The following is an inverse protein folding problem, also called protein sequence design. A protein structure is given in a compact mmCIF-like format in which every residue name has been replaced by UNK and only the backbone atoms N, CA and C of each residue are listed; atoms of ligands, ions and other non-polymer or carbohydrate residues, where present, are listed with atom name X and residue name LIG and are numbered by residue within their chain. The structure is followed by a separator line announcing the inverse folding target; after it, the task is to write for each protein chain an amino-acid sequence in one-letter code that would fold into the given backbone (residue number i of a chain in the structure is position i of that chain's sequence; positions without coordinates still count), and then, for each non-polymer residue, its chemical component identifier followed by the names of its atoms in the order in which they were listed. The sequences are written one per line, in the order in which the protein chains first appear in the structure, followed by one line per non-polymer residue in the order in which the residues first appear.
data_IF_146575469637
#
_entry.id   IF_146575469637
#
_cell.length_a   1.000
_cell.length_b   1.000
_cell.length_c   1.000
_cell.angle_alpha   90.00
_cell.angle_beta   90.00
_cell.angle_gamma   90.00
#
_symmetry.space_group_name_H-M   'P 1'
#
loop_
_entity.id
_entity.type
_entity.pdbx_description
1 polymer ?
#
# COMPACT_ATOMS: atom_id res chain seq x y z
N UNK A 1 7.49 15.51 -0.45
CA UNK A 1 7.96 14.52 -0.59
C UNK A 1 7.73 13.88 -2.50
N UNK A 2 9.16 12.92 -2.84
CA UNK A 2 8.88 12.67 -4.38
C UNK A 2 7.49 11.74 -4.37
N UNK A 3 6.90 12.25 -5.68
CA UNK A 3 5.58 11.38 -6.04
C UNK A 3 6.28 10.94 -7.12
N UNK A 4 5.62 9.51 -7.32
CA UNK A 4 5.91 8.58 -8.85
C UNK A 4 4.84 7.97 -8.96
N UNK A 5 4.64 8.01 -10.48
CA UNK A 5 3.35 7.24 -10.95
C UNK A 5 3.64 6.04 -11.39
N UNK A 6 2.95 4.66 -11.15
CA UNK A 6 3.43 3.67 -11.80
C UNK A 6 2.19 3.02 -12.46
N UNK A 7 2.55 2.41 -13.27
CA UNK A 7 0.79 1.92 -14.01
C UNK A 7 0.33 0.75 -13.44
N UNK A 8 -1.11 0.83 -12.94
CA UNK A 8 -1.56 -0.36 -12.55
C UNK A 8 -1.28 -1.87 -12.90
N UNK A 9 -1.29 -2.43 -13.83
CA UNK A 9 -0.81 -3.19 -14.56
C UNK A 9 0.87 -3.65 -14.25
N UNK A 10 1.76 -2.56 -14.21
CA UNK A 10 3.42 -3.10 -13.73
C UNK A 10 3.08 -3.91 -12.11
N UNK A 11 2.11 -2.47 -11.18
CA UNK A 11 2.23 -3.05 -9.64
C UNK A 11 1.62 -4.27 -9.90
N UNK A 12 0.60 -4.60 -9.88
CA UNK A 12 -0.14 -5.79 -10.39
C UNK A 12 0.65 -7.30 -10.91
N UNK A 13 1.45 -6.85 -11.80
CA UNK A 13 2.36 -7.66 -12.63
C UNK A 13 3.20 -8.05 -11.84
N UNK A 14 4.20 -7.22 -10.85
CA UNK A 14 4.76 -7.84 -9.49
C UNK A 14 4.69 -7.87 -8.14
N UNK A 15 2.83 -8.66 -8.53
CA UNK A 15 2.45 -9.34 -7.23
C UNK A 15 1.66 -8.58 -6.22
N UNK A 16 1.77 -6.82 -6.55
CA UNK A 16 1.12 -6.06 -5.73
C UNK A 16 -0.37 -5.78 -5.93
N UNK A 17 -1.10 -5.52 -4.45
CA UNK A 17 -0.56 -5.25 -3.31
C UNK A 17 -0.68 -6.70 -2.29
N UNK A 18 -0.30 -7.94 -3.01
CA UNK A 18 -0.74 -8.99 -2.47
C UNK A 18 0.36 -9.55 -1.46
N UNK A 19 1.81 -10.06 -2.37
CA UNK A 19 3.22 -10.45 -1.74
C UNK A 19 4.63 -10.22 -2.41
N UNK A 20 4.28 -9.29 -3.42
CA UNK A 20 5.62 -8.98 -4.07
C UNK A 20 6.27 -9.98 -5.52
N UNK A 21 6.74 -10.38 -6.43
CA UNK A 21 7.78 -10.85 -6.88
C UNK A 21 8.91 -10.22 -7.52
N UNK A 22 9.81 -10.97 -7.97
CA UNK A 22 11.18 -10.81 -9.26
C UNK A 22 11.46 -9.38 -8.37
N UNK A 23 12.08 -9.50 -6.75
CA UNK A 23 12.61 -8.65 -6.44
C UNK A 23 11.54 -7.12 -5.59
N UNK A 24 10.50 -7.36 -6.25
CA UNK A 24 9.71 -6.42 -5.01
C UNK A 24 9.13 -7.22 -3.85
N UNK A 25 8.88 -6.78 -2.56
CA UNK A 25 9.17 -6.85 -1.41
C UNK A 25 7.81 -6.33 -0.49
N UNK A 26 6.59 -6.85 0.09
CA UNK A 26 5.75 -5.67 0.89
C UNK A 26 5.70 -5.74 1.87
N UNK A 27 6.58 -4.52 2.21
CA UNK A 27 7.25 -4.11 3.90
C UNK A 27 6.07 -4.04 4.88
N UNK A 28 5.00 -3.55 4.39
CA UNK A 28 3.89 -2.99 5.31
C UNK A 28 2.57 -2.82 4.43
N UNK A 29 1.64 -3.44 4.97
CA UNK A 29 0.05 -3.86 4.55
C UNK A 29 -0.68 -3.45 5.84
N UNK A 30 -1.29 -2.34 6.12
CA UNK A 30 -1.96 -2.14 7.03
C UNK A 30 -3.69 -1.25 6.84
N UNK A 31 -4.20 -1.79 7.56
CA UNK A 31 -6.23 -1.50 7.29
C UNK A 31 -5.80 0.50 8.13
N UNK A 32 -6.02 1.12 7.80
CA UNK A 32 -5.90 2.82 8.03
C UNK A 32 -7.62 3.15 8.40
N UNK A 33 -8.09 2.32 7.61
CA UNK A 33 -9.84 3.30 7.33
C UNK A 33 -10.67 2.11 6.77
N UNK A 34 -11.75 2.01 7.33
CA UNK A 34 -13.42 1.21 7.10
C UNK A 34 -14.33 2.36 6.53
N UNK A 35 -15.31 1.57 5.33
CA UNK A 35 -16.66 2.07 5.04
C UNK A 35 -17.05 0.65 5.28
N UNK A 36 -18.88 0.76 5.05
CA UNK A 36 -19.54 -0.32 5.00
C UNK A 36 -19.47 -1.00 3.79
N UNK A 37 -18.79 -0.95 3.01
CA UNK A 37 -18.02 -1.29 1.13
C UNK A 37 -16.78 -1.65 1.14
N UNK A 38 -16.00 -0.73 1.84
CA UNK A 38 -14.39 -0.84 1.35
C UNK A 38 -13.99 -1.01 2.66
N UNK A 39 -12.85 -1.88 2.80
CA UNK A 39 -11.58 -1.57 4.02
C UNK A 39 -10.43 -1.11 3.12
N UNK A 40 -9.59 0.22 3.70
CA UNK A 40 -8.92 1.04 2.89
C UNK A 40 -7.21 0.62 3.74
N UNK A 41 -6.76 0.29 3.19
CA UNK A 41 -5.25 -0.07 3.42
C UNK A 41 -3.85 0.98 2.74
N UNK A 42 -3.23 1.07 3.90
CA UNK A 42 -1.80 1.34 3.49
C UNK A 42 -0.58 0.21 3.33
N UNK A 43 0.11 0.48 2.07
CA UNK A 43 1.14 -0.66 1.90
C UNK A 43 2.78 0.45 1.31
N UNK A 44 3.83 -0.13 2.16
CA UNK A 44 4.39 0.16 1.61
C UNK A 44 5.47 -1.15 0.84
N UNK A 45 6.26 -0.92 0.04
CA UNK A 45 6.37 -1.83 -0.54
C UNK A 45 8.14 -1.50 -1.00
N UNK A 46 9.16 -2.13 -1.07
CA UNK A 46 10.41 -2.05 -2.07
C UNK A 46 10.20 -2.12 -3.26
N UNK A 47 10.54 -1.56 -4.02
CA UNK A 47 10.73 -1.74 -5.50
C UNK A 47 11.82 -2.13 -6.17
N UNK A 48 11.84 -2.65 -7.59
CA UNK A 48 13.25 -3.15 -7.97
C UNK A 48 14.00 -2.17 -8.48
N UNK A 49 14.00 -0.45 -7.99
CA UNK A 49 15.00 0.20 -8.18
C UNK A 49 15.55 0.20 -6.98
N UNK A 50 15.22 -0.45 -5.59
CA UNK A 50 16.18 -0.98 -4.08
C UNK A 50 15.26 0.20 -3.37
N UNK A 51 14.78 1.48 -3.46
CA UNK A 51 13.65 2.55 -3.18
C UNK A 51 12.37 1.88 -2.53
N UNK A 52 12.02 2.48 -1.70
CA UNK A 52 10.83 2.03 -1.08
C UNK A 52 9.38 2.99 -1.24
N UNK A 53 8.26 2.87 -1.62
CA UNK A 53 7.59 3.39 -1.82
C UNK A 53 6.07 3.30 -1.36
N UNK A 54 5.33 4.01 -0.77
CA UNK A 54 4.21 4.00 0.21
C UNK A 54 2.88 4.29 -0.95
N UNK A 55 1.58 3.45 -0.91
CA UNK A 55 0.21 3.88 -1.88
C UNK A 55 -0.53 3.70 -0.76
N UNK A 56 -2.09 3.75 -1.06
CA UNK A 56 -3.23 2.95 -0.30
C UNK A 56 -4.02 2.27 -2.13
N UNK A 57 -4.81 1.27 -1.36
CA UNK A 57 -5.32 0.54 -1.95
C UNK A 57 -6.92 0.34 -1.19
N UNK A 58 -7.75 -0.27 -2.25
CA UNK A 58 -9.11 -0.70 -1.16
C UNK A 58 -9.45 -2.00 -1.90
N UNK A 59 -10.43 -2.79 -0.65
CA UNK A 59 -10.58 -4.01 -0.76
C UNK A 59 -11.94 -4.24 -0.43
N UNK A 60 -12.82 -4.72 -1.32
CA UNK A 60 -14.63 -5.25 -0.66
C UNK A 60 -14.11 -5.57 1.13
N UNK A 61 -15.06 -5.06 1.70
CA UNK A 61 -15.39 -5.34 3.01
C UNK A 61 -16.14 -6.48 3.90
N UNK A 62 -16.91 -6.65 2.57
CA UNK A 62 -17.17 -7.98 2.79
C UNK A 62 -17.37 -9.50 2.06
N UNK A 63 -17.64 -10.58 1.85
CA UNK A 63 -17.63 -11.66 0.42
C UNK A 63 -18.28 -11.38 -0.24
N UNK A 64 -19.08 -10.55 -0.34
CA UNK A 64 -20.15 -9.84 -1.37
C UNK A 64 -20.01 -8.85 -2.18
N UNK A 65 -18.93 -8.23 -2.00
CA UNK A 65 -18.75 -6.82 -2.49
C UNK A 65 -17.84 -7.24 -3.12
N UNK A 66 -17.57 -7.05 -4.59
CA UNK A 66 -16.44 -7.23 -5.18
C UNK A 66 -15.47 -6.26 -5.67
N UNK A 67 -14.45 -6.18 -4.98
CA UNK A 67 -13.72 -4.71 -5.10
C UNK A 67 -12.77 -4.94 -4.88
N UNK A 68 -11.60 -4.73 -5.63
CA UNK A 68 -10.20 -4.84 -6.12
C UNK A 68 -9.19 -4.04 -6.06
N UNK A 69 -7.86 -4.35 -5.44
CA UNK A 69 -7.25 -3.25 -5.42
C UNK A 69 -6.70 -2.64 -6.95
N UNK A 70 -6.96 -1.09 -6.41
CA UNK A 70 -6.46 -0.21 -8.04
C UNK A 70 -7.54 -0.54 -9.25
N UNK A 71 -8.66 -1.13 -9.32
CA UNK A 71 -9.52 -1.89 -10.01
C UNK A 71 -10.12 -0.83 -11.00
N UNK A 72 -10.26 0.30 -11.08
CA UNK A 72 -10.49 1.42 -11.71
C UNK A 72 -9.34 2.76 -12.02
N UNK A 73 -8.32 2.23 -11.53
CA UNK A 73 -7.30 2.99 -11.63
C UNK A 73 -6.30 2.88 -12.95
N UNK A 74 -5.85 3.32 -13.86
CA UNK A 74 -4.74 3.09 -14.94
C UNK A 74 -3.53 3.55 -14.44
N UNK A 75 -3.25 4.32 -13.48
CA UNK A 75 -2.03 4.73 -12.98
C UNK A 75 -1.99 4.87 -11.47
N UNK A 76 -0.96 4.52 -10.49
CA UNK A 76 -0.98 4.66 -8.81
C UNK A 76 -0.27 5.50 -8.72
N UNK A 77 -0.56 6.42 -7.65
CA UNK A 77 0.35 7.78 -7.48
C UNK A 77 1.19 6.74 -6.04
N UNK A 78 1.98 6.86 -5.93
CA UNK A 78 3.00 6.25 -5.17
C UNK A 78 3.63 7.01 -4.90
N UNK A 79 4.21 7.70 -3.32
CA UNK A 79 5.03 8.26 -2.29
C UNK A 79 6.52 7.55 -1.81
N UNK A 80 7.79 7.60 -2.38
CA UNK A 80 9.07 7.21 -2.15
C UNK A 80 9.24 7.85 -0.71
N UNK A 81 9.28 6.86 0.12
CA UNK A 81 9.79 6.56 1.73
C UNK A 81 10.92 5.80 1.81
N UNK A 82 11.65 6.03 3.13
CA UNK A 82 12.85 6.01 3.70
C UNK A 82 12.50 5.41 5.38
N UNK A 83 12.81 4.55 5.76
CA UNK A 83 12.60 4.33 7.35
C UNK A 83 13.77 5.29 8.04
N UNK A 84 13.31 6.10 9.33
CA UNK A 84 13.87 6.54 9.83
C UNK A 84 13.49 6.05 11.84
N UNK A 85 13.75 6.34 12.66
CA UNK A 85 13.66 5.52 14.00
C UNK A 85 13.16 7.10 14.32
N UNK A 86 12.18 7.18 15.26
CA UNK A 86 12.08 8.15 15.86
C UNK A 86 11.25 7.55 17.44
N UNK A 87 11.92 8.40 18.55
CA UNK A 87 11.80 8.27 20.19
C UNK A 87 10.48 8.97 20.01
N UNK A 88 9.55 8.28 21.12
CA UNK A 88 8.06 8.63 21.07
C UNK A 88 8.01 8.24 22.67
N UNK A 89 7.25 9.78 23.01
CA UNK A 89 6.76 9.91 24.51
C UNK A 89 5.59 9.25 24.10
N UNK A 90 4.62 8.62 24.99
CA UNK A 90 3.39 7.79 25.09
C UNK A 90 2.89 8.47 26.46
N UNK A 91 1.64 9.00 26.83
CA UNK A 91 0.78 8.21 27.95
C UNK A 91 -0.04 6.88 28.01
N UNK A 92 0.32 6.77 29.05
CA UNK A 92 -0.41 4.99 29.23
C UNK A 92 -1.63 5.31 30.96
N UNK A 93 -2.13 4.35 30.80
CA UNK A 93 -3.25 4.26 32.03
C UNK A 93 -2.43 3.97 33.21
N UNK A 94 -3.16 4.52 34.54
CA UNK A 94 -2.00 4.04 35.83
C UNK A 94 -3.00 3.34 36.27
#
# INVERSE_FOLDING_TARGET
MAKVNFRTEELKGYGLPREGYDGVEVILDQIVDQSRWSVYHEIIFKWVDEKYYSTEYSVGATECQDERPWEYMDEVECTEVHQVEKIVKVWEAV
#
